data_IF_399979276328
#
_entry.id   IF_399979276328
#
_cell.length_a   1.000
_cell.length_b   1.000
_cell.length_c   1.000
_cell.angle_alpha   90.00
_cell.angle_beta   90.00
_cell.angle_gamma   90.00
#
_symmetry.space_group_name_H-M   'P 1'
#
loop_
_entity.id
_entity.type
_entity.pdbx_description
1 polymer ?
#
# COMPACT_ATOMS: atom_id res chain seq x y z
N UNK A 1 -22.08 -1.17 -17.06
CA UNK A 1 -20.51 -0.26 -16.28
C UNK A 1 -21.05 -0.25 -15.18
N UNK A 2 -20.40 -0.61 -14.33
CA UNK A 2 -19.99 -0.05 -12.65
C UNK A 2 -19.63 1.16 -12.85
N UNK A 3 -19.90 2.36 -12.60
CA UNK A 3 -19.89 3.72 -12.20
C UNK A 3 -18.38 3.41 -11.18
N UNK A 4 -17.44 4.30 -11.75
CA UNK A 4 -15.87 4.58 -11.14
C UNK A 4 -16.37 4.97 -9.49
N UNK A 5 -17.82 5.59 -9.21
CA UNK A 5 -18.33 6.22 -8.07
C UNK A 5 -18.28 5.19 -7.31
N UNK A 6 -19.27 3.97 -7.21
CA UNK A 6 -18.85 3.02 -6.76
C UNK A 6 -17.63 2.25 -5.93
N UNK A 7 -16.69 2.53 -6.92
CA UNK A 7 -15.47 1.29 -6.51
C UNK A 7 -15.19 2.02 -5.50
N UNK A 8 -14.76 3.87 -5.35
CA UNK A 8 -14.56 4.91 -4.76
C UNK A 8 -14.91 5.04 -3.17
N UNK A 9 -16.09 4.96 -3.66
CA UNK A 9 -17.14 5.10 -2.26
C UNK A 9 -17.26 3.16 -1.09
N UNK A 10 -16.97 2.10 -1.89
CA UNK A 10 -16.70 0.89 -1.55
C UNK A 10 -15.41 0.51 -0.82
N UNK A 11 -14.39 1.56 -1.47
CA UNK A 11 -12.76 1.60 -1.31
C UNK A 11 -12.92 2.85 0.19
N UNK A 12 -13.31 4.03 0.11
CA UNK A 12 -13.50 4.85 1.23
C UNK A 12 -13.97 4.46 2.30
N UNK A 13 -15.32 3.21 2.35
CA UNK A 13 -15.76 2.45 3.71
C UNK A 13 -14.54 1.47 4.38
N UNK A 14 -14.08 0.75 2.57
CA UNK A 14 -13.17 -0.16 3.17
C UNK A 14 -12.09 0.15 4.29
N UNK A 15 -11.54 1.24 4.09
CA UNK A 15 -10.32 2.05 4.46
C UNK A 15 -10.65 3.00 6.20
N UNK A 16 -11.93 2.77 5.92
CA UNK A 16 -12.82 3.17 7.38
C UNK A 16 -12.53 2.37 8.72
N UNK A 17 -13.19 0.99 7.62
CA UNK A 17 -13.08 -0.10 9.01
C UNK A 17 -12.29 -0.40 8.93
N UNK A 18 -11.29 -0.67 8.40
CA UNK A 18 -9.66 -1.17 8.38
C UNK A 18 -8.78 -0.05 9.63
N UNK A 19 -9.13 0.95 9.36
CA UNK A 19 -8.64 2.06 10.45
C UNK A 19 -9.07 1.72 11.96
N UNK A 20 -9.94 1.69 11.87
CA UNK A 20 -11.22 1.42 13.22
C UNK A 20 -10.52 -0.03 13.98
N UNK A 21 -10.34 -1.22 13.20
CA UNK A 21 -9.65 -2.62 13.54
C UNK A 21 -8.55 -2.14 14.11
N UNK A 22 -7.55 -0.95 13.65
CA UNK A 22 -6.45 -1.18 13.93
C UNK A 22 -6.46 -0.38 15.16
N UNK A 23 -7.08 0.65 15.41
CA UNK A 23 -7.10 1.85 16.54
C UNK A 23 -8.00 0.61 17.79
N UNK A 24 -8.69 -0.10 17.18
CA UNK A 24 -9.32 -1.00 18.67
C UNK A 24 -7.94 -1.87 18.68
N UNK A 25 -7.64 -2.48 17.69
CA UNK A 25 -6.60 -3.97 18.24
C UNK A 25 -5.13 -2.91 19.24
N UNK A 26 -5.24 -1.55 18.44
CA UNK A 26 -3.70 -1.22 19.68
C UNK A 26 -3.94 -0.46 20.54
N UNK A 27 -5.34 -0.02 20.88
CA UNK A 27 -5.75 -0.04 21.69
C UNK A 27 -6.28 -1.34 23.25
N UNK A 28 -6.43 -2.19 22.99
CA UNK A 28 -6.37 -3.64 23.30
C UNK A 28 -4.82 -4.10 23.53
N UNK A 29 -4.41 -3.78 22.60
CA UNK A 29 -2.66 -3.94 23.05
C UNK A 29 -2.09 -3.00 24.29
N UNK A 30 -2.22 -1.91 23.86
CA UNK A 30 -1.60 -1.14 25.09
C UNK A 30 -2.48 -1.11 26.41
N UNK A 31 -3.59 -1.53 26.47
CA UNK A 31 -4.10 -2.07 27.92
C UNK A 31 -3.98 -3.45 28.31
N UNK A 32 -3.04 -4.38 27.22
CA UNK A 32 -2.89 -5.73 28.41
C UNK A 32 -1.13 -5.51 28.08
N UNK A 33 -0.12 -4.14 27.79
CA UNK A 33 0.87 -3.69 27.65
C UNK A 33 1.95 -5.32 27.48
N UNK A 34 1.28 -5.71 25.90
CA UNK A 34 1.72 -6.46 24.81
C UNK A 34 2.50 -4.84 24.00
N UNK A 35 3.95 -5.83 24.01
CA UNK A 35 4.53 -5.23 22.84
C UNK A 35 4.13 -5.17 21.35
N UNK A 36 4.33 -3.91 21.53
CA UNK A 36 3.84 -3.53 20.01
C UNK A 36 5.32 -3.25 18.40
N UNK A 37 5.22 -4.63 17.92
CA UNK A 37 6.02 -4.65 16.72
C UNK A 37 5.55 -4.05 15.32
N UNK A 38 6.04 -2.75 15.01
CA UNK A 38 5.70 -2.46 13.86
C UNK A 38 6.64 -3.58 12.08
N UNK A 39 6.04 -4.01 11.30
CA UNK A 39 6.38 -4.25 10.79
C UNK A 39 6.15 -3.34 8.91
N UNK A 40 7.50 -2.92 8.77
CA UNK A 40 7.18 -2.09 7.26
C UNK A 40 6.89 -2.75 6.20
N UNK A 41 5.38 -2.87 6.02
CA UNK A 41 4.74 -3.94 5.13
C UNK A 41 5.07 -3.66 3.52
N UNK A 42 5.59 -2.14 3.70
CA UNK A 42 6.12 -1.71 2.29
C UNK A 42 7.31 -1.99 2.06
N UNK A 43 8.28 -2.24 3.16
CA UNK A 43 9.55 -2.80 2.81
C UNK A 43 9.48 -3.88 3.52
N UNK A 44 8.73 -4.95 4.08
CA UNK A 44 8.74 -6.25 3.84
C UNK A 44 8.36 -6.74 2.49
N UNK A 45 7.57 -6.65 1.94
CA UNK A 45 7.35 -6.75 0.23
C UNK A 45 8.35 -6.29 -0.64
N UNK A 46 9.17 -5.71 -0.47
CA UNK A 46 10.33 -5.39 -0.89
C UNK A 46 11.27 -6.21 -0.41
N UNK A 47 11.48 -6.62 0.70
CA UNK A 47 12.28 -7.68 1.00
C UNK A 47 12.15 -8.64 0.29
N UNK A 48 11.34 -9.36 -0.08
CA UNK A 48 11.39 -10.45 -0.91
C UNK A 48 11.90 -10.79 -1.89
N UNK A 49 12.20 -12.12 -2.95
CA UNK A 49 12.58 -12.01 -4.25
C UNK A 49 11.12 -11.85 -5.16
N UNK A 50 11.66 -10.49 -5.86
CA UNK A 50 10.63 -9.84 -7.18
C UNK A 50 10.31 -11.40 -7.80
N UNK A 51 9.92 -12.36 -7.72
CA UNK A 51 9.52 -13.38 -8.90
C UNK A 51 9.08 -13.01 -10.78
N UNK A 52 8.36 -11.89 -10.21
CA UNK A 52 7.11 -11.39 -11.59
C UNK A 52 8.06 -10.20 -11.75
N UNK A 53 8.19 -9.45 -12.76
CA UNK A 53 8.00 -8.16 -13.28
C UNK A 53 7.17 -7.16 -12.95
N UNK A 54 7.27 -6.39 -11.27
CA UNK A 54 6.17 -5.83 -10.41
C UNK A 54 6.59 -3.92 -11.91
N UNK A 55 4.94 -3.56 -12.19
CA UNK A 55 5.09 -2.07 -12.63
C UNK A 55 3.83 -1.18 -11.27
N UNK A 56 4.61 -0.31 -11.20
CA UNK A 56 4.18 0.73 -10.42
C UNK A 56 2.76 1.28 -11.14
N UNK A 57 2.07 1.86 -10.70
CA UNK A 57 1.15 2.73 -11.07
C UNK A 57 1.77 4.18 -10.54
N UNK A 58 1.89 5.12 -12.25
CA UNK A 58 2.15 6.33 -11.66
C UNK A 58 1.35 7.36 -11.29
N UNK A 59 2.43 8.14 -10.15
CA UNK A 59 0.91 9.11 -9.38
C UNK A 59 1.27 10.62 -10.59
N UNK A 60 -0.27 11.07 -10.71
CA UNK A 60 0.41 12.21 -12.06
C UNK A 60 1.25 12.98 -11.98
N UNK A 61 2.07 13.44 -10.87
CA UNK A 61 2.83 14.68 -10.61
C UNK A 61 4.02 13.73 -11.17
N UNK A 62 3.96 12.56 -11.84
CA UNK A 62 5.20 11.38 -12.30
C UNK A 62 4.99 10.61 -13.38
N UNK A 63 3.90 11.68 -14.17
CA UNK A 63 3.48 11.07 -15.52
C UNK A 63 4.49 11.87 -16.59
N UNK A 64 5.45 10.82 -17.36
CA UNK A 64 5.65 11.56 -18.61
C UNK A 64 5.39 12.16 -19.59
N UNK A 65 5.26 13.60 -19.63
CA UNK A 65 4.22 14.09 -20.46
C UNK A 65 4.90 13.50 -22.24
N UNK A 66 6.47 13.24 -22.32
CA UNK A 66 6.32 13.25 -23.86
C UNK A 66 6.34 11.52 -24.04
N UNK A 67 6.07 10.61 -22.78
CA UNK A 67 5.94 8.89 -23.31
C UNK A 67 4.37 8.69 -22.05
N UNK A 68 3.76 9.04 -22.60
CA UNK A 68 2.23 8.90 -21.63
C UNK A 68 2.19 7.21 -21.33
N UNK A 69 2.32 6.22 -22.41
CA UNK A 69 2.29 4.47 -22.38
C UNK A 69 3.00 4.15 -21.71
N UNK A 70 4.61 4.78 -21.08
CA UNK A 70 5.40 4.41 -20.17
C UNK A 70 5.30 4.41 -18.84
N UNK A 71 5.18 2.80 -18.65
CA UNK A 71 5.08 2.64 -16.52
C UNK A 71 6.68 2.58 -16.32
N UNK A 72 6.52 2.67 -14.99
CA UNK A 72 7.34 2.24 -14.41
C UNK A 72 8.06 0.81 -14.00
N UNK A 73 9.12 0.45 -13.83
CA UNK A 73 9.48 -0.79 -13.59
C UNK A 73 10.04 -0.89 -12.29
N UNK A 74 9.49 -1.44 -11.03
CA UNK A 74 10.29 -1.90 -9.78
C UNK A 74 11.46 -1.96 -9.98
N UNK A 75 12.40 -1.76 -9.54
CA UNK A 75 13.84 -2.35 -9.22
C UNK A 75 14.12 -2.35 -7.42
N UNK A 76 14.07 -3.44 -7.31
CA UNK A 76 15.00 -3.34 -5.74
C UNK A 76 16.31 -3.07 -6.00
N UNK A 77 16.81 -2.02 -4.52
CA UNK A 77 18.05 -1.90 -4.63
C UNK A 77 18.34 -2.72 -3.74
N UNK A 78 19.24 -3.39 -3.15
CA UNK A 78 19.61 -4.48 -2.31
C UNK A 78 20.52 -3.03 -1.32
N UNK A 79 20.22 -2.54 -0.26
CA UNK A 79 20.72 -1.95 0.83
C UNK A 79 21.87 -3.08 1.06
N UNK A 80 22.89 -2.68 0.50
CA UNK A 80 24.29 -3.86 1.12
C UNK A 80 24.74 -3.51 2.83
#
# INVERSE_FOLDING_TARGET
>A
MADFAWIEAMQEELHLACLEAVWIFVAYVAHKSFPIYQMDVKMAFLNGPLKEEVYVVQLDAFLDTDYPEKVYRLRKLFMD
#
